data_IF_145203288742
#
_entry.id   IF_145203288742
#
_cell.length_a   1.000
_cell.length_b   1.000
_cell.length_c   1.000
_cell.angle_alpha   90.00
_cell.angle_beta   90.00
_cell.angle_gamma   90.00
#
_symmetry.space_group_name_H-M   'P 1'
#
loop_
_entity.id
_entity.type
_entity.pdbx_description
1 polymer ?
#
# COMPACT_ATOMS: atom_id res chain seq x y z
N UNK A 1 29.83 -17.13 104.85
CA UNK A 1 28.18 -17.48 105.47
C UNK A 1 27.28 -18.15 104.50
N UNK A 2 27.25 -19.53 104.84
CA UNK A 2 26.59 -20.10 103.31
C UNK A 2 24.73 -19.71 103.42
N UNK A 3 24.28 -18.68 102.45
CA UNK A 3 23.06 -18.79 102.26
C UNK A 3 21.93 -20.04 102.17
N UNK A 4 21.36 -20.72 103.59
CA UNK A 4 20.72 -21.63 103.60
C UNK A 4 19.30 -21.28 102.40
N UNK A 5 19.36 -22.46 101.31
CA UNK A 5 18.34 -22.49 100.06
C UNK A 5 17.03 -22.78 100.75
N UNK A 6 15.90 -22.43 100.70
CA UNK A 6 14.89 -22.96 100.55
C UNK A 6 14.42 -23.83 100.02
N UNK A 7 14.00 -25.01 100.19
CA UNK A 7 13.41 -25.94 99.24
C UNK A 7 13.29 -27.61 100.21
N UNK A 8 12.43 -28.62 100.37
CA UNK A 8 12.08 -29.96 101.16
C UNK A 8 12.86 -30.45 99.88
N UNK A 9 13.80 -31.30 100.24
CA UNK A 9 14.23 -33.00 99.51
C UNK A 9 13.10 -33.60 99.09
N UNK A 10 12.83 -33.66 97.70
CA UNK A 10 11.95 -34.86 97.64
C UNK A 10 12.46 -36.09 98.48
N UNK A 11 11.20 -36.57 98.07
CA UNK A 11 10.97 -37.99 98.74
C UNK A 11 11.51 -39.08 98.24
N UNK A 12 12.31 -40.28 97.67
CA UNK A 12 12.83 -40.89 96.87
C UNK A 12 11.60 -41.38 96.08
N UNK A 13 10.49 -41.56 96.65
CA UNK A 13 9.05 -42.11 96.03
C UNK A 13 8.85 -41.05 94.78
N UNK A 14 8.63 -39.56 95.29
CA UNK A 14 8.52 -38.22 94.60
C UNK A 14 9.57 -38.26 93.18
N UNK A 15 10.58 -38.99 93.66
CA UNK A 15 11.87 -39.10 92.13
C UNK A 15 12.04 -40.03 91.17
N UNK A 16 11.01 -40.85 92.15
CA UNK A 16 10.78 -42.21 91.25
C UNK A 16 9.83 -41.85 90.37
N UNK A 17 8.42 -41.02 90.84
CA UNK A 17 7.77 -41.14 90.29
C UNK A 17 7.87 -39.67 88.77
N UNK A 18 8.30 -38.44 89.52
CA UNK A 18 9.13 -38.14 88.37
C UNK A 18 10.09 -38.67 87.35
N UNK A 19 11.05 -39.43 87.32
CA UNK A 19 11.79 -40.58 86.47
C UNK A 19 10.75 -41.22 85.48
N UNK A 20 9.78 -41.68 86.18
CA UNK A 20 8.53 -42.68 85.23
C UNK A 20 7.99 -41.52 84.53
N UNK A 21 7.48 -40.37 84.87
CA UNK A 21 7.23 -38.90 83.71
C UNK A 21 8.24 -38.86 82.67
N UNK A 22 8.96 -38.61 83.09
CA UNK A 22 9.99 -38.46 82.35
C UNK A 22 10.38 -39.26 81.33
N UNK A 23 10.46 -40.70 81.36
CA UNK A 23 10.66 -41.79 80.68
C UNK A 23 9.26 -41.87 80.04
N UNK A 24 8.33 -41.34 80.07
CA UNK A 24 7.13 -41.38 79.01
C UNK A 24 7.25 -40.47 78.36
N UNK A 25 7.43 -39.13 78.90
CA UNK A 25 8.17 -37.95 78.31
C UNK A 25 8.45 -38.12 76.96
N UNK A 26 10.31 -38.96 77.14
CA UNK A 26 10.91 -39.25 76.31
C UNK A 26 10.76 -39.87 75.26
N UNK A 27 9.30 -40.95 75.52
CA UNK A 27 9.21 -42.08 74.99
C UNK A 27 8.42 -41.28 73.84
N UNK A 28 7.51 -40.34 74.56
CA UNK A 28 6.91 -39.58 73.23
C UNK A 28 7.11 -38.64 72.19
N UNK A 29 8.34 -37.95 72.94
CA UNK A 29 9.10 -37.22 71.96
C UNK A 29 9.81 -38.20 70.93
N UNK A 30 10.41 -39.29 71.30
CA UNK A 30 11.10 -40.19 70.54
C UNK A 30 10.17 -40.51 69.29
N UNK A 31 9.25 -41.20 69.79
CA UNK A 31 8.20 -41.87 68.65
C UNK A 31 8.05 -40.10 67.58
N UNK A 32 7.42 -39.05 68.29
CA UNK A 32 7.23 -37.80 67.67
C UNK A 32 8.14 -37.06 66.45
N UNK A 33 9.78 -37.79 66.85
CA UNK A 33 11.03 -37.42 66.46
C UNK A 33 11.30 -38.52 64.74
N UNK A 34 11.10 -39.59 64.61
CA UNK A 34 10.65 -41.16 63.88
C UNK A 34 9.54 -40.38 63.17
N UNK A 35 8.15 -40.48 64.15
CA UNK A 35 7.35 -39.52 62.67
C UNK A 35 8.10 -38.56 61.77
N UNK A 36 8.51 -37.51 62.08
CA UNK A 36 8.87 -36.39 61.72
C UNK A 36 10.01 -36.99 60.66
N UNK A 37 11.00 -37.63 60.92
CA UNK A 37 11.94 -38.36 60.02
C UNK A 37 11.73 -39.07 58.56
N UNK A 38 10.53 -40.11 58.97
CA UNK A 38 9.89 -40.42 57.62
C UNK A 38 9.19 -39.46 57.00
N UNK A 39 8.32 -38.55 57.63
CA UNK A 39 8.00 -37.20 56.97
C UNK A 39 9.26 -36.73 55.95
N UNK A 40 10.18 -36.27 56.32
CA UNK A 40 11.34 -35.91 55.91
C UNK A 40 11.97 -36.69 54.79
N UNK A 41 11.89 -37.73 54.97
CA UNK A 41 12.30 -38.71 53.98
C UNK A 41 11.30 -38.52 52.75
N UNK A 42 9.80 -38.35 53.00
CA UNK A 42 9.12 -38.63 52.25
C UNK A 42 9.27 -37.04 51.67
N UNK A 43 9.16 -36.28 52.20
CA UNK A 43 9.04 -35.19 51.27
C UNK A 43 10.22 -34.38 50.37
N UNK A 44 11.61 -35.20 50.95
CA UNK A 44 13.03 -35.28 50.21
C UNK A 44 12.82 -36.32 48.60
N UNK A 45 12.11 -37.45 49.53
CA UNK A 45 11.94 -38.25 48.11
C UNK A 45 11.02 -37.45 46.71
N UNK A 46 10.06 -36.82 47.26
CA UNK A 46 9.21 -36.05 45.87
C UNK A 46 9.76 -34.87 45.36
N UNK A 47 10.26 -34.39 46.46
CA UNK A 47 11.24 -32.95 46.07
C UNK A 47 12.28 -32.97 45.57
N UNK A 48 13.49 -33.76 45.63
CA UNK A 48 14.31 -34.11 44.52
C UNK A 48 13.96 -34.03 43.12
N UNK A 49 13.21 -35.05 42.93
CA UNK A 49 13.01 -35.17 41.19
C UNK A 49 12.60 -33.90 40.72
N UNK A 50 11.21 -33.14 41.62
CA UNK A 50 11.14 -32.23 40.93
C UNK A 50 12.37 -30.93 40.70
N UNK A 51 13.34 -31.00 42.26
CA UNK A 51 14.44 -29.78 41.82
C UNK A 51 14.99 -30.35 40.54
N UNK A 52 15.69 -31.32 40.19
CA UNK A 52 16.47 -31.81 39.24
C UNK A 52 15.51 -31.22 38.14
N UNK A 53 14.56 -31.72 38.06
CA UNK A 53 13.89 -31.02 36.50
C UNK A 53 13.63 -29.83 36.59
N UNK A 54 13.17 -29.01 37.57
CA UNK A 54 13.33 -27.50 37.18
C UNK A 54 15.06 -27.11 37.32
N UNK A 55 15.75 -27.29 37.38
CA UNK A 55 17.11 -26.94 36.95
C UNK A 55 17.71 -27.73 35.87
N UNK A 56 17.27 -28.88 35.14
CA UNK A 56 16.96 -29.33 33.83
C UNK A 56 16.16 -28.22 32.81
N UNK A 57 15.42 -27.88 33.38
CA UNK A 57 14.36 -26.90 32.59
C UNK A 57 14.84 -25.77 32.26
N UNK A 58 15.76 -24.82 33.71
CA UNK A 58 16.67 -24.06 33.28
C UNK A 58 17.64 -23.89 32.84
N UNK A 59 18.40 -25.01 32.67
CA UNK A 59 19.89 -24.94 32.07
C UNK A 59 19.49 -25.21 30.54
N UNK A 60 18.35 -25.57 30.43
CA UNK A 60 17.59 -25.68 28.36
C UNK A 60 16.93 -24.66 28.10
N UNK A 61 15.97 -23.64 28.67
CA UNK A 61 16.07 -22.13 29.01
C UNK A 61 17.32 -21.52 28.21
N UNK A 62 18.03 -21.54 29.40
CA UNK A 62 19.40 -20.59 29.38
C UNK A 62 20.37 -21.49 27.65
N UNK A 63 20.40 -22.33 27.07
CA UNK A 63 20.78 -23.02 26.43
C UNK A 63 20.09 -22.25 24.99
N UNK A 64 19.14 -22.55 25.00
CA UNK A 64 17.85 -21.62 23.92
C UNK A 64 17.84 -19.98 23.70
N UNK A 65 18.47 -19.25 25.33
CA UNK A 65 18.21 -17.96 25.03
C UNK A 65 19.59 -17.78 24.37
N UNK A 66 20.89 -18.51 24.83
CA UNK A 66 22.46 -18.67 24.26
C UNK A 66 22.18 -18.65 22.45
N UNK A 67 21.49 -19.72 22.00
CA UNK A 67 21.53 -20.16 20.43
C UNK A 67 20.87 -18.69 20.16
N UNK A 68 19.58 -18.42 20.52
CA UNK A 68 18.89 -17.14 20.35
C UNK A 68 19.60 -16.03 19.60
N UNK A 69 20.59 -15.62 20.96
CA UNK A 69 21.63 -14.24 20.84
C UNK A 69 22.51 -14.76 19.63
N UNK A 70 23.06 -15.51 19.35
CA UNK A 70 24.11 -15.92 18.10
C UNK A 70 23.22 -16.22 16.85
N UNK A 71 22.21 -16.70 16.82
CA UNK A 71 21.46 -16.79 15.58
C UNK A 71 20.99 -14.74 15.23
N UNK A 72 20.39 -14.22 16.55
CA UNK A 72 20.30 -12.85 16.05
C UNK A 72 21.37 -11.57 15.59
N UNK A 73 22.96 -12.22 16.46
CA UNK A 73 23.92 -11.89 15.87
C UNK A 73 24.46 -12.44 13.95
N UNK A 74 24.36 -13.40 13.67
CA UNK A 74 24.36 -13.62 12.69
C UNK A 74 23.84 -12.87 11.50
N UNK A 75 21.94 -12.76 11.88
CA UNK A 75 21.01 -11.98 11.12
C UNK A 75 21.76 -10.87 11.17
N UNK A 76 22.36 -10.06 12.54
CA UNK A 76 22.97 -8.24 12.15
C UNK A 76 23.85 -8.33 11.18
N UNK A 77 24.75 -9.36 11.43
CA UNK A 77 25.84 -9.57 10.38
C UNK A 77 25.43 -9.78 9.17
N UNK A 78 24.81 -11.11 8.75
CA UNK A 78 23.92 -11.14 7.26
C UNK A 78 23.56 -9.81 6.61
N UNK A 79 22.64 -8.74 7.76
CA UNK A 79 22.18 -7.90 6.95
C UNK A 79 23.18 -6.67 6.89
N UNK A 80 24.32 -6.51 7.22
CA UNK A 80 25.32 -4.95 7.12
C UNK A 80 25.96 -5.63 5.94
N UNK A 81 25.96 -7.41 5.52
CA UNK A 81 27.17 -7.64 4.20
C UNK A 81 26.40 -7.43 3.34
N UNK A 82 25.24 -7.89 3.30
CA UNK A 82 24.23 -7.58 2.24
C UNK A 82 23.61 -6.07 1.70
N UNK A 83 23.50 -5.00 3.07
CA UNK A 83 23.72 -3.78 2.86
C UNK A 83 25.15 -3.40 2.14
N UNK A 84 26.05 -3.59 2.78
CA UNK A 84 27.31 -3.02 2.11
C UNK A 84 27.58 -3.55 0.31
N UNK A 85 26.94 -5.04 -0.01
CA UNK A 85 27.03 -5.58 -1.56
C UNK A 85 25.46 -4.69 -2.14
N UNK A 86 24.71 -4.30 -1.30
CA UNK A 86 23.41 -3.71 -2.27
C UNK A 86 24.27 -2.08 -2.86
N UNK A 87 24.88 -1.16 -1.35
CA UNK A 87 25.36 -0.09 -1.76
C UNK A 87 26.23 -0.14 -3.06
N UNK A 88 27.75 -1.27 -2.96
CA UNK A 88 28.23 -1.20 -4.11
C UNK A 88 27.28 -2.00 -5.72
N UNK A 89 26.63 -2.44 -5.47
CA UNK A 89 25.50 -2.65 -6.43
C UNK A 89 25.00 -0.99 -7.55
N UNK A 90 24.83 -0.84 -5.94
CA UNK A 90 24.26 0.98 -6.91
C UNK A 90 25.02 1.86 -7.25
N UNK A 91 26.49 1.36 -6.34
CA UNK A 91 27.22 2.60 -7.31
C UNK A 91 28.24 1.95 -8.40
N UNK A 92 27.89 0.66 -8.62
CA UNK A 92 28.35 0.16 -10.34
C UNK A 92 27.12 0.58 -10.94
N UNK A 93 25.86 0.02 -11.20
CA UNK A 93 24.63 0.86 -11.31
C UNK A 93 24.93 2.11 -11.87
N UNK A 94 24.92 2.68 -11.07
CA UNK A 94 25.00 4.73 -11.36
C UNK A 94 26.54 4.90 -12.03
N UNK A 95 27.59 4.19 -12.57
CA UNK A 95 28.84 4.53 -13.35
C UNK A 95 28.13 3.67 -14.69
N UNK A 96 27.67 2.40 -14.80
CA UNK A 96 27.42 2.25 -16.06
C UNK A 96 26.29 2.95 -16.55
N UNK A 97 25.06 3.63 -16.03
CA UNK A 97 24.30 4.60 -16.14
C UNK A 97 24.99 5.67 -17.18
N UNK A 98 25.96 6.41 -16.24
CA UNK A 98 26.79 7.50 -16.55
C UNK A 98 27.18 7.46 -17.95
N UNK A 99 28.22 6.29 -17.75
CA UNK A 99 29.08 5.69 -18.94
C UNK A 99 27.79 5.30 -20.15
N UNK A 100 26.91 4.57 -20.14
CA UNK A 100 26.17 4.48 -21.02
C UNK A 100 25.55 5.73 -21.87
N UNK A 101 25.08 6.90 -20.56
CA UNK A 101 24.86 8.34 -21.21
C UNK A 101 25.65 8.87 -21.86
N UNK A 102 27.37 9.16 -21.66
CA UNK A 102 28.80 9.48 -22.42
C UNK A 102 28.54 8.69 -23.63
N UNK A 103 28.58 7.43 -23.85
CA UNK A 103 28.60 6.92 -25.17
C UNK A 103 27.81 7.69 -26.00
N UNK A 104 26.01 7.48 -25.55
CA UNK A 104 24.94 7.97 -26.00
C UNK A 104 25.37 9.23 -26.78
N UNK A 105 26.09 10.34 -25.61
CA UNK A 105 25.83 11.45 -26.36
C UNK A 105 27.22 12.10 -27.24
N UNK A 106 28.30 10.90 -27.01
CA UNK A 106 29.26 10.92 -27.96
C UNK A 106 28.82 10.46 -29.36
N UNK A 107 28.14 9.61 -29.26
CA UNK A 107 27.00 8.74 -30.50
C UNK A 107 26.60 10.14 -31.35
N UNK A 108 25.58 10.83 -30.72
CA UNK A 108 24.58 11.25 -31.07
C UNK A 108 25.34 13.08 -31.57
N UNK A 109 27.14 13.63 -30.98
CA UNK A 109 27.53 13.96 -31.27
C UNK A 109 28.35 13.78 -32.92
N UNK A 110 29.15 12.69 -32.48
CA UNK A 110 29.91 11.83 -34.33
C UNK A 110 28.63 11.97 -35.30
N UNK A 111 27.34 11.61 -35.18
CA UNK A 111 26.30 11.67 -35.88
C UNK A 111 25.71 13.16 -36.58
N UNK A 112 25.87 14.41 -35.63
CA UNK A 112 25.82 15.56 -35.70
C UNK A 112 26.77 15.98 -36.62
N UNK A 113 28.07 15.89 -36.43
CA UNK A 113 29.25 15.84 -37.16
C UNK A 113 28.97 15.26 -38.69
N UNK A 114 28.49 14.36 -38.83
CA UNK A 114 28.61 13.85 -40.40
C UNK A 114 26.96 14.63 -41.02
N UNK A 115 26.22 15.17 -40.46
CA UNK A 115 25.20 16.22 -40.56
C UNK A 115 23.83 15.26 -40.53
N UNK A 116 23.51 14.37 -39.81
CA UNK A 116 22.65 13.23 -39.66
C UNK A 116 22.39 13.84 -38.43
N UNK A 117 20.45 13.40 -38.55
CA UNK A 117 20.07 13.67 -37.04
C UNK A 117 21.04 12.96 -35.64
N UNK A 118 20.97 13.83 -34.60
CA UNK A 118 22.01 13.24 -33.80
C UNK A 118 21.29 12.36 -32.79
N UNK A 119 20.27 11.68 -32.72
CA UNK A 119 19.52 10.70 -32.08
C UNK A 119 18.19 10.31 -32.87
N UNK A 120 17.66 9.16 -32.48
CA UNK A 120 16.75 8.76 -33.38
C UNK A 120 15.18 9.16 -32.78
N UNK A 121 15.25 9.26 -31.51
CA UNK A 121 13.53 10.10 -30.99
C UNK A 121 13.75 11.12 -31.47
N UNK A 122 14.71 11.98 -31.51
CA UNK A 122 14.61 13.70 -31.93
C UNK A 122 14.00 13.88 -33.48
N UNK A 123 14.79 12.30 -34.19
CA UNK A 123 14.27 12.52 -35.36
C UNK A 123 12.67 11.90 -35.88
N UNK A 124 12.34 11.26 -34.98
CA UNK A 124 10.51 11.20 -34.61
C UNK A 124 9.76 12.16 -34.03
N UNK A 125 10.37 13.18 -33.33
CA UNK A 125 9.97 14.28 -32.63
C UNK A 125 9.46 15.17 -33.89
N UNK A 126 10.93 15.42 -34.58
CA UNK A 126 10.85 16.49 -35.80
C UNK A 126 9.46 15.73 -36.61
N UNK A 127 10.04 14.49 -37.17
CA UNK A 127 8.70 13.99 -38.17
C UNK A 127 7.03 14.70 -37.64
N UNK A 128 6.80 14.18 -36.36
CA UNK A 128 5.69 14.59 -35.61
C UNK A 128 5.58 15.93 -35.78
N UNK A 129 6.61 16.89 -35.82
CA UNK A 129 6.59 18.30 -35.68
C UNK A 129 6.01 18.81 -37.20
N UNK A 130 7.01 18.04 -37.68
CA UNK A 130 6.11 18.57 -39.60
C UNK A 130 4.78 18.20 -39.98
N UNK A 131 4.30 16.77 -39.24
CA UNK A 131 2.95 16.38 -39.55
C UNK A 131 2.00 17.41 -38.87
N UNK A 132 2.83 17.66 -37.52
CA UNK A 132 1.52 18.78 -36.87
C UNK A 132 1.45 20.24 -37.90
N UNK A 133 2.69 20.61 -38.34
CA UNK A 133 2.65 21.66 -38.97
C UNK A 133 1.77 22.05 -40.08
N UNK A 134 1.88 20.67 -41.11
CA UNK A 134 1.02 20.44 -42.41
C UNK A 134 -0.59 20.29 -41.86
N UNK A 135 -0.71 19.32 -41.16
CA UNK A 135 -2.11 19.68 -40.51
C UNK A 135 -2.54 20.97 -40.05
N UNK A 136 -1.87 21.70 -39.26
CA UNK A 136 -2.36 22.82 -38.74
C UNK A 136 -2.39 24.28 -40.33
N UNK A 137 -1.58 23.95 -41.12
CA UNK A 137 -1.44 24.65 -42.14
C UNK A 137 -2.77 24.03 -43.14
N UNK A 138 -3.27 23.20 -43.60
CA UNK A 138 -4.53 22.65 -44.10
C UNK A 138 -5.27 23.09 -43.34
N UNK A 139 -5.71 22.85 -42.34
CA UNK A 139 -7.03 23.72 -41.16
C UNK A 139 -7.35 25.03 -41.11
N UNK A 140 -5.79 25.77 -41.47
CA UNK A 140 -5.98 27.12 -41.61
C UNK A 140 -6.25 27.39 -42.75
N UNK A 141 -5.68 26.68 -44.27
CA UNK A 141 -6.26 27.42 -45.39
C UNK A 141 -8.26 26.37 -45.84
N UNK A 142 -8.48 25.36 -44.72
CA UNK A 142 -9.82 24.78 -45.18
C UNK A 142 -10.53 25.87 -44.70
N UNK A 143 -10.36 26.78 -42.99
CA UNK A 143 -10.95 27.68 -42.60
C UNK A 143 -11.08 29.24 -43.32
N UNK A 144 -9.85 29.26 -44.01
CA UNK A 144 -9.89 30.62 -44.87
C UNK A 144 -11.02 30.09 -45.89
N UNK A 145 -10.98 29.33 -46.91
CA UNK A 145 -11.76 28.68 -47.73
C UNK A 145 -12.96 29.31 -47.47
N UNK A 146 -13.36 28.22 -46.64
CA UNK A 146 -14.48 28.27 -45.98
C UNK A 146 -15.35 29.72 -45.52
N UNK A 147 -14.07 30.57 -45.02
CA UNK A 147 -14.74 31.73 -44.76
C UNK A 147 -14.98 32.73 -45.53
N UNK A 148 -14.58 32.42 -47.27
CA UNK A 148 -14.60 33.21 -48.41
C UNK A 148 -15.84 32.41 -48.96
N UNK A 149 -16.37 31.56 -48.48
CA UNK A 149 -17.45 30.81 -49.13
C UNK A 149 -18.78 31.25 -49.03
N UNK A 150 -18.68 31.79 -47.81
CA UNK A 150 -19.53 31.90 -46.54
C UNK A 150 -20.35 33.85 -47.42
N UNK A 151 -21.16 33.64 -47.79
CA UNK A 151 -21.81 34.83 -48.13
C UNK A 151 -22.81 35.60 -47.01
N UNK A 152 -22.08 36.46 -47.03
CA UNK A 152 -22.62 37.71 -46.10
C UNK A 152 -23.98 38.21 -46.59
N UNK A 153 -25.37 37.99 -45.80
CA UNK A 153 -26.57 38.27 -45.98
C UNK A 153 -27.11 40.12 -45.50
N UNK A 154 -27.76 40.68 -45.60
CA UNK A 154 -27.75 41.94 -45.13
C UNK A 154 -29.01 41.27 -44.75
N UNK A 155 -29.22 41.37 -43.57
CA UNK A 155 -30.87 41.83 -42.68
C UNK A 155 -31.67 43.35 -43.09
N UNK A 156 -32.72 42.85 -42.81
CA UNK A 156 -33.13 44.30 -43.55
C UNK A 156 -33.28 45.67 -42.15
N UNK A 157 -32.46 45.09 -41.19
CA UNK A 157 -32.18 46.48 -40.46
C UNK A 157 -30.95 46.73 -40.89
N UNK A 158 -29.84 46.14 -41.57
CA UNK A 158 -28.93 46.90 -42.24
C UNK A 158 -27.55 46.12 -41.51
N UNK A 159 -27.60 44.99 -40.61
CA UNK A 159 -26.88 44.08 -40.05
C UNK A 159 -26.31 42.92 -40.98
N UNK A 160 -25.34 42.74 -41.24
CA UNK A 160 -24.64 41.57 -41.84
C UNK A 160 -24.24 40.23 -41.03
N UNK A 161 -25.10 39.45 -41.56
CA UNK A 161 -25.00 38.02 -40.66
C UNK A 161 -24.69 36.82 -41.65
N UNK A 162 -24.24 35.58 -41.50
CA UNK A 162 -23.71 34.40 -42.02
C UNK A 162 -24.77 33.43 -41.86
N UNK A 163 -25.75 33.56 -41.02
CA UNK A 163 -26.73 32.88 -40.47
C UNK A 163 -27.94 32.12 -41.47
N UNK A 164 -28.15 31.06 -41.52
CA UNK A 164 -29.26 30.98 -42.36
C UNK A 164 -30.59 31.24 -41.57
N UNK A 165 -31.34 31.73 -42.47
CA UNK A 165 -32.97 32.54 -42.03
C UNK A 165 -33.79 30.74 -41.31
N UNK A 166 -34.09 31.03 -39.87
CA UNK A 166 -35.08 29.95 -39.20
C UNK A 166 -35.99 29.48 -40.41
N UNK A 167 -36.42 28.15 -40.29
CA UNK A 167 -38.07 27.64 -41.77
C UNK A 167 -38.67 28.14 -40.89
N UNK A 168 -39.01 28.32 -39.82
CA UNK A 168 -40.27 28.49 -38.45
C UNK A 168 -41.04 29.67 -38.46
N UNK A 169 -40.23 30.70 -39.37
CA UNK A 169 -41.53 31.67 -39.39
C UNK A 169 -41.19 32.49 -41.00
N UNK A 170 -42.51 32.49 -42.02
CA UNK A 170 -42.33 33.27 -43.27
C UNK A 170 -42.71 34.38 -43.02
N UNK A 171 -41.58 35.57 -43.50
CA UNK A 171 -42.20 37.12 -43.83
C UNK A 171 -42.37 37.19 -45.01
N UNK A 172 -43.95 37.06 -45.15
CA UNK A 172 -44.13 37.70 -46.97
C UNK A 172 -43.70 38.98 -47.40
N UNK A 173 -42.91 38.81 -48.59
CA UNK A 173 -42.54 40.07 -48.88
C UNK A 173 -43.35 41.41 -49.61
N UNK A 174 -44.63 41.14 -49.30
CA UNK A 174 -45.52 42.03 -50.09
C UNK A 174 -46.49 42.43 -48.85
N UNK A 175 -46.70 42.32 -47.79
CA UNK A 175 -47.22 43.08 -46.68
C UNK A 175 -46.71 44.65 -46.32
N UNK A 176 -47.05 45.15 -45.56
CA UNK A 176 -46.68 46.91 -45.41
C UNK A 176 -45.78 46.66 -43.82
N UNK A 177 -46.10 45.47 -43.19
CA UNK A 177 -45.36 45.23 -41.48
C UNK A 177 -45.09 44.39 -41.69
N UNK A 178 -43.28 43.74 -41.46
CA UNK A 178 -42.84 42.54 -41.53
C UNK A 178 -42.64 41.87 -40.11
N UNK A 179 -44.01 41.43 -39.75
CA UNK A 179 -44.63 40.55 -38.83
C UNK A 179 -43.92 39.30 -39.15
N UNK A 180 -43.72 38.07 -38.43
CA UNK A 180 -43.76 36.79 -38.66
C UNK A 180 -45.19 36.05 -38.86
N UNK A 181 -45.53 35.81 -39.71
CA UNK A 181 -47.19 34.94 -39.68
C UNK A 181 -46.24 33.31 -39.77
N UNK A 182 -47.32 32.62 -38.63
CA UNK A 182 -46.98 31.28 -38.36
C UNK A 182 -47.82 30.55 -39.66
N UNK A 183 -47.28 29.35 -39.80
CA UNK A 183 -47.68 28.84 -40.87
C UNK A 183 -48.95 28.11 -41.11
N UNK A 184 -49.79 28.45 -40.00
CA UNK A 184 -50.85 27.87 -39.71
C UNK A 184 -50.27 26.16 -39.33
N UNK A 185 -51.80 25.31 -39.30
CA UNK A 185 -51.32 23.50 -38.99
C UNK A 185 -50.81 23.04 -40.16
N UNK A 186 -50.09 23.37 -41.06
CA UNK A 186 -49.45 22.62 -41.70
C UNK A 186 -47.77 23.44 -42.13
N UNK A 187 -47.27 23.59 -41.23
CA UNK A 187 -45.77 24.21 -40.88
C UNK A 187 -44.94 23.48 -41.72
N UNK A 188 -44.28 24.04 -42.59
CA UNK A 188 -42.83 23.57 -43.30
C UNK A 188 -42.05 22.97 -42.14
N UNK A 189 -41.39 21.66 -42.32
CA UNK A 189 -40.61 21.53 -41.39
C UNK A 189 -39.29 21.13 -42.06
N UNK A 190 -38.13 21.96 -42.03
CA UNK A 190 -36.35 21.16 -42.47
C UNK A 190 -36.06 19.92 -40.94
N UNK A 191 -36.02 19.33 -42.14
CA UNK A 191 -35.04 18.13 -41.06
C UNK A 191 -33.66 18.22 -40.30
N UNK A 192 -33.97 18.35 -39.19
CA UNK A 192 -33.04 18.88 -38.84
C UNK A 192 -31.49 17.87 -39.22
N UNK A 193 -30.72 18.37 -39.44
CA UNK A 193 -29.12 17.79 -39.95
C UNK A 193 -28.81 16.62 -38.63
N UNK A 194 -28.55 15.71 -38.88
CA UNK A 194 -27.88 14.27 -38.17
C UNK A 194 -26.47 15.05 -37.40
N UNK A 195 -26.86 14.73 -35.92
CA UNK A 195 -25.41 15.56 -34.85
C UNK A 195 -24.92 14.82 -34.89
N UNK A 196 -23.09 15.64 -35.09
CA UNK A 196 -22.18 14.35 -34.96
C UNK A 196 -22.06 13.03 -34.29
N UNK A 197 -22.83 13.40 -32.81
CA UNK A 197 -22.94 12.43 -32.13
C UNK A 197 -24.27 10.84 -33.08
N UNK A 198 -24.93 11.39 -33.81
CA UNK A 198 -25.69 10.35 -34.58
C UNK A 198 -25.26 9.42 -35.08
N UNK A 199 -23.48 8.83 -35.44
CA UNK A 199 -22.17 7.77 -35.60
C UNK A 199 -22.84 6.96 -35.02
N UNK A 200 -23.33 6.54 -33.80
CA UNK A 200 -23.23 5.75 -33.25
C UNK A 200 -24.68 4.94 -32.77
N UNK A 201 -25.44 5.37 -33.78
CA UNK A 201 -26.85 4.88 -33.81
C UNK A 201 -26.87 4.00 -34.85
N UNK A 202 -27.38 2.72 -34.38
CA UNK A 202 -27.34 1.50 -35.76
C UNK A 202 -28.93 1.12 -35.98
N UNK A 203 -29.52 1.61 -37.09
CA UNK A 203 -30.99 1.01 -37.64
C UNK A 203 -31.39 -0.43 -36.97
N UNK A 204 -32.59 -0.81 -36.64
CA UNK A 204 -31.98 -2.45 -35.86
C UNK A 204 -32.62 -3.07 -37.96
N UNK A 205 -32.34 -4.11 -37.88
CA UNK A 205 -32.10 -5.25 -38.65
C UNK A 205 -33.67 -5.52 -38.65
N UNK A 206 -34.40 -5.35 -39.81
CA UNK A 206 -35.93 -6.16 -39.60
C UNK A 206 -35.64 -7.35 -39.88
N UNK A 207 -36.61 -8.49 -39.47
CA UNK A 207 -36.21 -9.99 -39.22
C UNK A 207 -36.92 -9.97 -40.93
N UNK A 208 -36.35 -10.87 -41.68
CA UNK A 208 -37.24 -11.25 -42.74
C UNK A 208 -38.13 -12.41 -42.28
N UNK A 209 -39.55 -11.30 -42.35
CA UNK A 209 -40.53 -12.81 -42.29
C UNK A 209 -40.49 -13.99 -43.11
N UNK A 210 -40.19 -15.19 -42.34
CA UNK A 210 -40.19 -16.35 -42.64
C UNK A 210 -42.21 -16.35 -43.49
N UNK A 211 -42.23 -16.98 -44.92
CA UNK A 211 -43.18 -17.38 -45.76
C UNK A 211 -44.46 -18.15 -44.58
#
# INVERSE_FOLDING_TARGET
EYKALKGKDPSPVELVKKIEQLEVNLAERERQVLEKELLVDQLTRLSKPLSEQAESCQQDKLSLAKKLNELRAHIIDTNHRMMAATAELSMKQAVTLALQQEIKEKECQQQLEQGLPPCPEMEEEWKRMLREKKRRQRNKEERERLAEEVEWTQLPNGEYTTAEIRPNAYIPENDTLPLPKPYGAQAPFKPSQPGANMRHIRKPALKSLET
#
